data_IF_173761065397
#
_entry.id   IF_173761065397
#
_cell.length_a   1.000
_cell.length_b   1.000
_cell.length_c   1.000
_cell.angle_alpha   90.00
_cell.angle_beta   90.00
_cell.angle_gamma   90.00
#
_symmetry.space_group_name_H-M   'P 1'
#
loop_
_entity.id
_entity.type
_entity.pdbx_description
1 polymer ?
#
# COMPACT_ATOMS: atom_id res chain seq x y z
N UNK A 1 22.46 -1.42 -21.18
CA UNK A 1 21.28 -1.05 -20.55
C UNK A 1 20.59 -2.10 -20.02
N UNK A 2 20.57 -2.81 -18.93
CA UNK A 2 19.94 -3.57 -18.22
C UNK A 2 17.89 -3.06 -18.07
N UNK A 3 17.08 -4.12 -18.79
CA UNK A 3 15.88 -3.65 -18.71
C UNK A 3 15.52 -3.79 -17.13
N UNK A 4 15.19 -2.48 -16.50
CA UNK A 4 14.78 -3.19 -15.02
C UNK A 4 13.08 -3.76 -14.48
N UNK A 5 13.60 -5.22 -14.19
CA UNK A 5 12.83 -5.93 -14.48
C UNK A 5 11.36 -5.13 -13.18
N UNK A 6 10.14 -5.59 -13.80
CA UNK A 6 9.26 -4.87 -13.09
C UNK A 6 9.39 -6.11 -10.81
N UNK A 7 10.06 -5.10 -10.15
CA UNK A 7 9.98 -5.64 -9.11
C UNK A 7 8.30 -6.04 -8.62
N UNK A 8 8.01 -7.50 -8.04
CA UNK A 8 6.75 -7.87 -7.60
C UNK A 8 6.59 -7.76 -6.44
N UNK A 9 5.90 -6.54 -5.65
CA UNK A 9 5.83 -5.96 -4.17
C UNK A 9 5.12 -7.39 -3.79
N UNK A 10 5.59 -7.95 -2.65
CA UNK A 10 4.78 -9.17 -1.99
C UNK A 10 4.75 -8.75 -0.46
N UNK A 11 2.48 -9.30 -0.56
CA UNK A 11 2.51 -9.05 0.61
C UNK A 11 1.70 -10.30 1.02
N UNK A 12 2.05 -11.01 2.28
CA UNK A 12 1.77 -11.97 3.28
C UNK A 12 0.23 -12.25 3.39
N UNK A 13 -0.60 -12.87 3.12
CA UNK A 13 -1.77 -13.09 4.08
C UNK A 13 -1.81 -12.94 6.08
N UNK A 14 -2.97 -12.39 6.11
CA UNK A 14 -2.73 -12.11 7.42
C UNK A 14 -3.19 -13.92 8.07
N UNK A 15 -2.03 -13.81 9.12
CA UNK A 15 -1.38 -14.93 10.01
C UNK A 15 -2.57 -14.88 11.43
N UNK A 16 -3.12 -13.39 11.38
CA UNK A 16 -4.11 -13.78 12.47
C UNK A 16 -5.91 -13.67 12.37
N UNK A 17 -6.79 -13.85 12.99
CA UNK A 17 -8.01 -13.96 12.58
C UNK A 17 -8.73 -12.28 12.94
N UNK A 18 -9.59 -12.21 12.10
CA UNK A 18 -10.25 -10.84 11.46
C UNK A 18 -10.75 -10.34 13.49
N UNK A 19 -11.00 -11.05 14.28
CA UNK A 19 -11.15 -9.88 15.97
C UNK A 19 -10.20 -10.42 16.23
N UNK A 20 -8.80 -11.05 15.95
CA UNK A 20 -7.97 -10.60 16.77
C UNK A 20 -6.87 -9.20 16.70
N UNK A 21 -6.65 -8.35 17.90
CA UNK A 21 -6.29 -7.35 18.12
C UNK A 21 -4.72 -7.27 18.06
N UNK A 22 -3.87 -8.44 17.31
CA UNK A 22 -2.71 -8.68 16.76
C UNK A 22 -2.88 -8.19 15.07
N UNK A 23 -3.99 -8.78 15.00
CA UNK A 23 -3.92 -8.59 12.86
C UNK A 23 -4.06 -6.80 12.95
N UNK A 24 -4.32 -5.84 13.95
CA UNK A 24 -4.07 -4.21 13.16
C UNK A 24 -2.66 -4.56 13.02
N UNK A 25 -1.51 -4.49 14.22
CA UNK A 25 -0.12 -4.45 14.30
C UNK A 25 0.24 -5.39 13.09
N UNK A 26 -0.04 -6.22 12.96
CA UNK A 26 0.58 -7.39 11.43
C UNK A 26 0.15 -6.63 10.44
N UNK A 27 -1.12 -6.16 10.10
CA UNK A 27 -1.43 -5.47 8.97
C UNK A 27 -0.92 -4.31 8.60
N UNK A 28 -0.21 -3.11 10.10
CA UNK A 28 0.70 -1.97 9.74
C UNK A 28 2.14 -2.60 8.92
N UNK A 29 2.91 -3.87 9.95
CA UNK A 29 4.11 -4.35 10.03
C UNK A 29 3.90 -4.51 7.75
N UNK A 30 2.93 -5.38 8.14
CA UNK A 30 2.86 -6.17 6.46
C UNK A 30 3.20 -4.87 5.16
N UNK A 31 2.23 -3.78 5.39
CA UNK A 31 1.39 -2.94 4.36
C UNK A 31 2.80 -1.77 4.37
N UNK A 32 3.30 -1.81 5.47
CA UNK A 32 4.72 -0.91 6.22
C UNK A 32 5.84 -0.80 4.72
N UNK A 33 5.77 -2.28 4.66
CA UNK A 33 6.90 -3.23 3.94
C UNK A 33 6.91 -3.14 2.36
N UNK A 34 5.60 -3.29 2.30
CA UNK A 34 5.30 -3.22 0.84
C UNK A 34 4.84 -1.93 -0.09
N UNK A 35 4.39 -0.96 0.86
CA UNK A 35 4.43 0.99 0.68
C UNK A 35 5.52 0.88 0.72
N UNK A 36 6.77 0.85 1.16
CA UNK A 36 8.27 1.07 0.87
C UNK A 36 8.65 0.36 -0.41
N UNK A 37 8.37 -0.78 -0.28
CA UNK A 37 8.74 -1.43 -2.32
C UNK A 37 8.42 -0.57 -3.07
N UNK A 38 7.22 -0.24 -2.77
CA UNK A 38 6.44 0.58 -4.59
C UNK A 38 7.07 1.90 -4.21
N UNK A 39 7.42 2.58 -2.89
CA UNK A 39 8.01 3.94 -3.41
C UNK A 39 9.62 3.67 -3.86
N UNK A 40 10.56 3.05 -3.37
CA UNK A 40 11.79 2.63 -3.93
C UNK A 40 11.27 2.53 -5.55
N UNK A 41 10.53 1.20 -6.03
CA UNK A 41 9.95 1.17 -7.24
C UNK A 41 9.55 2.27 -7.85
N UNK A 42 9.23 3.21 -7.71
CA UNK A 42 8.92 4.32 -8.33
C UNK A 42 9.94 5.43 -8.39
N UNK A 43 10.55 5.33 -7.63
CA UNK A 43 11.93 6.25 -7.50
C UNK A 43 13.04 5.86 -8.72
N UNK A 44 12.82 4.09 -8.43
CA UNK A 44 13.83 3.80 -9.62
C UNK A 44 13.65 3.86 -10.97
N UNK A 45 12.08 3.69 -11.11
CA UNK A 45 11.61 4.20 -12.47
C UNK A 45 11.58 5.75 -12.92
N UNK A 46 11.80 6.37 -12.44
CA UNK A 46 12.37 7.58 -12.11
C UNK A 46 11.94 8.94 -11.57
N UNK A 47 10.73 8.42 -10.63
CA UNK A 47 9.90 9.39 -9.70
C UNK A 47 10.67 9.90 -8.78
N UNK A 48 10.12 11.02 -8.44
CA UNK A 48 10.41 11.76 -7.29
C UNK A 48 9.99 10.73 -6.08
N UNK A 49 10.73 10.96 -4.50
CA UNK A 49 10.34 10.43 -3.46
C UNK A 49 8.93 11.65 -3.11
N UNK A 50 8.99 12.99 -2.93
CA UNK A 50 8.06 13.34 -2.61
C UNK A 50 6.09 13.55 -3.46
N UNK A 51 6.74 13.53 -4.51
CA UNK A 51 5.61 12.96 -5.78
C UNK A 51 5.25 12.14 -5.65
N UNK A 52 5.33 10.64 -5.55
CA UNK A 52 4.59 9.55 -4.91
C UNK A 52 4.02 9.54 -3.77
N UNK A 53 4.84 9.68 -2.46
CA UNK A 53 4.16 10.11 -1.53
C UNK A 53 2.69 11.16 -1.70
N UNK A 54 2.84 12.03 -1.92
CA UNK A 54 1.65 12.72 -2.28
C UNK A 54 0.71 12.09 -2.99
N UNK A 55 1.25 11.86 -4.10
CA UNK A 55 0.21 10.69 -4.62
C UNK A 55 -0.52 9.98 -4.20
N UNK A 56 -0.06 8.90 -4.04
CA UNK A 56 -0.55 7.80 -2.81
C UNK A 56 -0.87 8.45 -1.66
N UNK A 57 -1.05 9.71 -1.08
CA UNK A 57 -2.19 10.12 0.05
C UNK A 57 -3.34 10.47 -1.03
N UNK A 58 -3.24 11.14 -1.56
CA UNK A 58 -4.84 11.42 -2.65
C UNK A 58 -5.62 10.28 -2.70
N UNK A 59 -4.76 9.56 -3.55
CA UNK A 59 -5.28 7.87 -4.06
C UNK A 59 -5.65 6.93 -2.71
N UNK A 60 -5.24 7.16 -1.69
CA UNK A 60 -5.88 6.41 -0.49
C UNK A 60 -6.85 7.44 0.59
N UNK A 61 -6.89 8.55 0.21
CA UNK A 61 -8.00 9.39 0.81
C UNK A 61 -9.46 8.90 0.06
N UNK A 62 -9.37 9.44 -1.19
CA UNK A 62 -10.09 8.85 -2.44
C UNK A 62 -10.70 7.65 -1.88
N UNK A 63 -9.66 6.51 -1.79
CA UNK A 63 -10.30 5.17 -1.93
C UNK A 63 -11.08 4.64 -0.55
N UNK A 64 -10.93 5.39 0.71
CA UNK A 64 -11.38 5.20 2.00
C UNK A 64 -12.68 6.10 1.71
N UNK A 65 -13.02 6.99 1.22
CA UNK A 65 -14.29 7.58 0.62
C UNK A 65 -15.09 7.31 -0.12
N UNK A 66 -14.58 6.43 -1.33
CA UNK A 66 -15.14 5.51 -1.88
C UNK A 66 -16.09 4.41 -0.97
N UNK A 67 -15.25 3.51 0.22
CA UNK A 67 -15.25 2.70 0.99
C UNK A 67 -16.42 2.89 1.73
N UNK A 68 -16.34 4.18 2.45
CA UNK A 68 -17.14 4.63 3.23
C UNK A 68 -18.55 4.80 2.32
N UNK A 69 -18.63 5.19 1.28
CA UNK A 69 -20.11 5.26 0.43
C UNK A 69 -20.54 3.75 0.00
N UNK A 70 -19.86 3.04 -0.29
CA UNK A 70 -20.36 1.49 -0.34
C UNK A 70 -20.76 1.22 0.68
N UNK A 71 -20.08 1.28 2.11
CA UNK A 71 -20.45 0.80 3.34
C UNK A 71 -21.83 1.47 4.16
N UNK A 72 -22.28 2.41 3.42
CA UNK A 72 -23.71 3.04 3.63
C UNK A 72 -25.08 2.64 2.91
N UNK A 73 -24.38 2.30 1.93
CA UNK A 73 -25.40 1.54 0.90
C UNK A 73 -25.61 0.31 1.03
N UNK A 74 -25.15 -0.55 1.84
CA UNK A 74 -25.49 -2.00 2.27
C UNK A 74 -25.83 -1.69 4.03
#
# INVERSE_FOLDING_TARGET
>A
MEPHLPTTIQISAPQHAANNPYRVIEGEEVLSVAFREFVLTAVAAGWKEPEVALTLADIADDYVMALARRAAAN
#
